data_IF_629751222134
#
_entry.id   IF_629751222134
#
_cell.length_a   1.000
_cell.length_b   1.000
_cell.length_c   1.000
_cell.angle_alpha   90.00
_cell.angle_beta   90.00
_cell.angle_gamma   90.00
#
_symmetry.space_group_name_H-M   'P 1'
#
loop_
_entity.id
_entity.type
_entity.pdbx_description
1 polymer ?
#
# COMPACT_ATOMS: atom_id res chain seq x y z
N UNK A 1 -3.51 -14.18 -13.43
CA UNK A 1 -2.76 -14.66 -14.60
C UNK A 1 -2.35 -12.81 -13.83
N UNK A 2 -0.72 -12.44 -14.74
CA UNK A 2 -0.21 -10.90 -14.18
C UNK A 2 -0.07 -10.45 -12.74
N UNK A 3 0.35 -11.31 -11.67
CA UNK A 3 0.61 -11.23 -11.08
C UNK A 3 2.00 -10.55 -10.39
N UNK A 4 2.39 -9.44 -9.19
CA UNK A 4 3.85 -8.50 -9.47
C UNK A 4 4.08 -8.11 -7.97
N UNK A 5 5.12 -8.37 -7.22
CA UNK A 5 5.53 -7.78 -6.10
C UNK A 5 5.39 -6.22 -6.10
N UNK A 6 4.99 -5.90 -5.22
CA UNK A 6 4.54 -4.29 -5.08
C UNK A 6 5.24 -4.48 -3.72
N UNK A 7 5.84 -3.25 -3.23
CA UNK A 7 5.77 -2.40 -1.94
C UNK A 7 4.57 -1.47 -1.33
N UNK A 8 4.49 -1.84 0.09
CA UNK A 8 3.37 -0.38 0.43
C UNK A 8 4.03 -0.20 1.86
N UNK A 9 3.97 0.86 2.00
CA UNK A 9 4.49 1.94 3.11
C UNK A 9 3.18 2.20 3.94
N UNK A 10 3.31 1.88 5.16
CA UNK A 10 1.61 2.03 6.06
C UNK A 10 2.12 2.72 7.69
N UNK A 11 1.21 2.71 8.35
CA UNK A 11 1.25 3.15 9.78
C UNK A 11 1.69 1.73 10.57
N UNK A 12 3.03 1.94 11.20
CA UNK A 12 3.56 1.25 12.51
C UNK A 12 3.10 1.59 13.88
N UNK A 13 2.47 1.26 14.58
CA UNK A 13 1.96 1.82 15.46
C UNK A 13 2.54 0.63 17.16
N UNK A 14 3.45 -0.30 16.50
CA UNK A 14 4.03 -0.82 17.53
C UNK A 14 5.30 -1.53 17.36
N UNK A 15 6.29 -2.70 17.59
CA UNK A 15 7.40 -3.18 17.55
C UNK A 15 7.71 -4.53 16.94
N UNK A 16 6.38 -5.02 16.29
CA UNK A 16 6.46 -6.36 15.35
C UNK A 16 7.95 -6.28 14.18
N UNK A 17 8.40 -7.41 14.72
CA UNK A 17 9.19 -7.60 13.80
C UNK A 17 10.93 -6.86 14.35
N UNK A 18 10.90 -6.07 15.42
CA UNK A 18 12.56 -5.23 15.78
C UNK A 18 13.22 -6.71 16.46
N UNK A 19 12.86 -7.20 16.60
CA UNK A 19 13.49 -8.71 17.81
C UNK A 19 12.99 -9.60 17.54
N UNK A 20 13.33 -10.83 17.72
CA UNK A 20 12.83 -12.41 17.31
C UNK A 20 12.01 -12.69 18.34
N UNK A 21 11.49 -11.83 19.71
CA UNK A 21 10.07 -12.07 20.43
C UNK A 21 8.90 -10.94 20.12
N UNK A 22 9.46 -10.54 19.54
CA UNK A 22 8.17 -9.54 18.93
C UNK A 22 7.39 -10.18 17.95
N UNK A 23 7.30 -11.39 17.45
CA UNK A 23 6.60 -11.67 16.54
C UNK A 23 4.84 -11.91 16.88
N UNK A 24 4.14 -11.55 18.38
CA UNK A 24 2.85 -11.05 18.14
C UNK A 24 2.42 -10.17 17.25
N UNK A 25 1.29 -10.18 16.20
CA UNK A 25 0.84 -8.60 16.26
C UNK A 25 -0.54 -7.82 17.17
N UNK A 26 0.13 -6.74 17.11
CA UNK A 26 -0.98 -5.82 18.27
C UNK A 26 -2.32 -5.14 17.68
N UNK A 27 -3.34 -5.29 19.11
CA UNK A 27 -4.61 -4.90 18.64
C UNK A 27 -4.77 -3.52 18.54
N UNK A 28 -4.05 -2.95 18.36
CA UNK A 28 -3.43 -1.18 18.35
C UNK A 28 -4.63 -1.05 17.04
N UNK A 29 -5.74 -0.50 17.11
CA UNK A 29 -6.79 0.25 15.39
C UNK A 29 -5.91 1.14 14.99
N UNK A 30 -4.90 1.58 15.38
CA UNK A 30 -3.88 2.56 14.47
C UNK A 30 -3.08 1.89 13.80
N UNK A 31 -2.57 0.43 14.31
CA UNK A 31 -1.88 0.01 13.25
C UNK A 31 -1.70 -0.61 12.18
N UNK A 32 -2.30 0.74 11.15
CA UNK A 32 -2.29 -0.14 9.62
C UNK A 32 -1.39 -1.48 9.48
N UNK A 33 -0.61 -1.54 9.64
CA UNK A 33 0.77 -2.72 9.44
C UNK A 33 0.09 -4.16 9.93
N UNK A 34 -0.51 -4.66 11.87
CA UNK A 34 -0.71 -5.42 12.01
C UNK A 34 -2.34 -5.23 11.89
N UNK A 35 -3.21 -4.46 11.32
CA UNK A 35 -4.64 -4.85 10.31
C UNK A 35 -3.68 -5.09 8.77
N UNK A 36 -3.42 -5.23 8.26
CA UNK A 36 -3.11 -5.56 7.22
C UNK A 36 -2.68 -6.92 7.09
N UNK A 37 -1.80 -7.04 8.02
CA UNK A 37 -1.18 -8.42 8.27
C UNK A 37 -2.34 -9.51 8.92
N UNK A 38 -2.98 -9.17 9.38
CA UNK A 38 -4.03 -10.43 10.11
C UNK A 38 -5.40 -10.02 9.08
N UNK A 39 -5.81 -8.87 8.48
CA UNK A 39 -6.79 -9.20 7.65
C UNK A 39 -6.83 -8.68 6.21
N UNK A 40 -5.74 -8.70 5.52
CA UNK A 40 -5.41 -8.17 4.61
C UNK A 40 -5.43 -6.87 4.30
N UNK A 41 -5.25 -6.17 2.54
CA UNK A 41 -6.18 -5.01 2.39
C UNK A 41 -7.42 -4.66 2.45
N UNK A 42 -7.51 -3.17 3.13
CA UNK A 42 -9.48 -3.38 3.30
C UNK A 42 -9.27 -2.17 2.80
N UNK A 43 -10.01 -1.52 1.52
CA UNK A 43 -10.69 -0.35 0.77
C UNK A 43 -11.54 0.38 1.54
N UNK A 44 -12.23 0.39 2.80
CA UNK A 44 -12.67 0.99 3.84
C UNK A 44 -11.56 1.88 4.90
N UNK A 45 -10.19 1.09 4.75
CA UNK A 45 -9.06 2.19 4.81
C UNK A 45 -8.36 2.87 4.33
N UNK A 46 -8.94 3.61 2.89
CA UNK A 46 -8.18 4.27 1.88
C UNK A 46 -8.69 5.52 2.42
N UNK A 47 -7.81 6.68 2.25
CA UNK A 47 -8.01 8.05 2.38
C UNK A 47 -7.45 8.08 3.65
N UNK A 48 -7.86 7.63 5.10
CA UNK A 48 -7.64 7.50 5.77
C UNK A 48 -6.29 8.66 6.14
N UNK A 49 -5.39 8.62 5.95
CA UNK A 49 -4.10 9.14 6.18
C UNK A 49 -3.96 10.63 5.13
N UNK A 50 -4.30 10.26 3.65
CA UNK A 50 -4.08 11.18 2.71
C UNK A 50 -5.33 11.79 2.09
N UNK A 51 -6.59 11.41 2.76
CA UNK A 51 -7.82 12.07 2.35
C UNK A 51 -7.73 12.20 0.74
N UNK A 52 -6.66 11.92 0.16
CA UNK A 52 -7.28 11.54 -1.43
C UNK A 52 -5.97 10.22 -2.09
N UNK A 53 -6.17 9.93 -3.05
CA UNK A 53 -5.41 9.48 -3.90
C UNK A 53 -5.40 9.63 -5.66
N UNK A 54 -3.65 10.07 -6.68
CA UNK A 54 -4.01 10.36 -7.86
C UNK A 54 -4.83 9.37 -8.72
N UNK A 55 -5.44 8.67 -8.23
CA UNK A 55 -5.86 7.76 -9.10
C UNK A 55 -7.18 7.25 -8.58
N UNK A 56 -7.53 8.31 -7.61
CA UNK A 56 -9.05 7.90 -6.80
C UNK A 56 -8.99 6.67 -5.90
N UNK A 57 -10.41 6.39 -5.55
CA UNK A 57 -10.14 5.35 -4.20
C UNK A 57 -9.47 4.15 -4.77
N UNK A 58 -8.57 3.63 -4.21
CA UNK A 58 -8.11 2.08 -4.22
C UNK A 58 -7.05 1.37 -3.42
N UNK A 59 -6.63 0.33 -3.23
CA UNK A 59 -5.57 0.33 -2.55
C UNK A 59 -4.19 0.55 -3.37
N UNK A 60 -3.29 1.55 -2.74
CA UNK A 60 -1.81 1.86 -3.16
C UNK A 60 -0.28 1.24 -3.16
N UNK A 61 -0.02 0.81 -4.14
CA UNK A 61 0.92 0.28 -4.15
C UNK A 61 2.08 0.41 -5.25
N UNK A 62 3.79 0.22 -4.93
CA UNK A 62 4.38 0.71 -6.20
C UNK A 62 5.69 -0.71 -6.20
N UNK A 63 5.81 -0.64 -7.61
CA UNK A 63 7.68 -1.08 -7.99
C UNK A 63 8.59 -0.83 -7.36
N UNK A 64 8.64 0.90 -6.49
CA UNK A 64 9.51 1.54 -6.16
C UNK A 64 9.26 1.57 -4.63
N UNK A 65 10.37 1.01 -3.72
CA UNK A 65 10.71 1.20 -2.66
C UNK A 65 10.53 2.26 -1.85
N UNK A 66 11.61 3.08 -2.47
CA UNK A 66 11.76 4.37 -1.88
C UNK A 66 10.35 5.17 -1.96
N UNK A 67 9.63 5.21 -3.00
CA UNK A 67 8.29 5.70 -2.87
C UNK A 67 7.47 5.34 -1.97
N UNK A 68 7.31 4.11 -1.48
CA UNK A 68 6.41 3.53 -0.40
C UNK A 68 7.19 3.90 0.59
N UNK A 69 8.58 3.75 1.03
CA UNK A 69 9.00 4.22 2.28
C UNK A 69 7.82 6.00 2.80
N UNK A 70 8.05 6.72 2.00
CA UNK A 70 7.78 7.88 2.33
C UNK A 70 6.16 8.08 3.10
N UNK A 71 5.28 6.53 2.99
CA UNK A 71 4.56 6.07 3.68
C UNK A 71 4.48 5.52 4.60
N UNK A 72 5.24 5.59 5.45
CA UNK A 72 5.87 4.75 6.35
C UNK A 72 5.95 5.54 7.46
N UNK A 73 5.07 5.72 8.55
CA UNK A 73 4.85 6.26 9.98
C UNK A 73 5.08 5.62 11.38
N UNK A 74 6.07 5.91 11.69
CA UNK A 74 6.04 5.02 13.37
C UNK A 74 5.22 5.73 14.30
N UNK A 75 4.73 5.36 14.93
CA UNK A 75 3.92 5.88 15.97
C UNK A 75 4.37 6.36 17.35
N UNK A 76 4.16 7.38 17.79
CA UNK A 76 5.38 7.59 19.19
C UNK A 76 4.90 7.15 20.27
N UNK A 77 4.25 6.15 20.54
CA UNK A 77 3.97 5.42 21.60
C UNK A 77 4.69 3.94 21.82
N UNK A 78 5.06 3.66 20.14
CA UNK A 78 6.08 2.51 20.23
C UNK A 78 7.04 2.53 19.70
N UNK A 79 8.03 3.39 19.59
CA UNK A 79 9.17 4.12 19.36
C UNK A 79 10.07 2.75 18.69
N UNK A 80 9.91 2.81 17.34
CA UNK A 80 11.11 1.79 16.89
C UNK A 80 12.07 2.58 16.63
N UNK A 81 13.61 1.99 15.96
CA UNK A 81 14.79 2.26 15.51
C UNK A 81 14.52 2.11 13.90
N UNK A 82 14.05 0.99 13.39
CA UNK A 82 13.86 0.32 12.12
C UNK A 82 12.06 0.83 11.78
N UNK A 83 12.68 1.45 10.20
CA UNK A 83 11.08 1.38 9.37
C UNK A 83 10.64 -0.04 8.77
N UNK A 84 9.23 -0.46 9.16
CA UNK A 84 8.81 -1.09 8.25
C UNK A 84 8.32 -1.45 6.83
N UNK A 85 8.22 -2.28 5.94
CA UNK A 85 7.60 -1.88 4.73
C UNK A 85 6.71 -3.24 4.00
N UNK A 86 5.53 -3.24 3.81
CA UNK A 86 5.59 -4.74 3.43
C UNK A 86 5.73 -4.30 1.67
N UNK A 87 6.37 -5.79 1.98
CA UNK A 87 5.87 -6.67 0.39
C UNK A 87 5.38 -7.34 -0.09
N UNK A 88 4.47 -7.08 -1.06
CA UNK A 88 2.94 -7.78 -1.16
C UNK A 88 3.26 -8.31 -2.87
N UNK A 89 2.36 -9.78 -2.67
CA UNK A 89 1.67 -9.97 -4.00
C UNK A 89 0.72 -9.51 -4.59
N UNK A 90 0.82 -9.11 -5.46
CA UNK A 90 -0.58 -8.42 -5.94
C UNK A 90 -0.68 -8.89 -7.55
N UNK A 91 -2.12 -9.35 -7.54
CA UNK A 91 -2.83 -9.52 -8.96
C UNK A 91 -3.13 -8.42 -9.83
N UNK A 92 -2.86 -7.89 -10.61
CA UNK A 92 -2.75 -7.24 -11.49
C UNK A 92 -3.94 -6.77 -12.89
N UNK A 93 -3.97 -8.20 -13.28
CA UNK A 93 -5.09 -8.62 -14.21
C UNK A 93 -4.54 -7.81 -15.53
N UNK A 94 -5.70 -7.36 -16.02
CA UNK A 94 -5.29 -5.94 -17.12
C UNK A 94 -5.21 -4.76 -16.87
N UNK A 95 -4.15 -4.32 -16.83
CA UNK A 95 -3.88 -3.01 -16.44
C UNK A 95 -3.86 -1.88 -16.95
N UNK A 96 -4.24 -0.66 -17.15
CA UNK A 96 -4.56 0.40 -17.99
C UNK A 96 -3.48 1.22 -17.60
N UNK A 97 -2.17 1.77 -18.45
CA UNK A 97 -0.86 2.96 -17.96
C UNK A 97 -1.86 3.96 -17.95
N UNK A 98 -1.59 4.69 -16.90
CA UNK A 98 -2.07 6.54 -17.00
C UNK A 98 -1.08 7.90 -16.35
N UNK A 99 -0.63 9.05 -17.25
CA UNK A 99 0.15 9.64 -16.90
C UNK A 99 -0.14 10.79 -16.32
N UNK A 100 -1.60 10.86 -15.92
CA UNK A 100 -2.29 11.92 -15.46
C UNK A 100 -2.88 12.01 -14.33
N UNK A 101 -3.22 12.47 -13.53
CA UNK A 101 -4.59 12.38 -12.47
C UNK A 101 -5.56 12.39 -12.79
N UNK A 102 -6.39 11.14 -12.19
CA UNK A 102 -7.63 11.05 -12.01
C UNK A 102 -8.15 10.75 -10.43
N UNK A 103 -7.98 12.03 -9.48
CA UNK A 103 -8.69 11.67 -8.35
C UNK A 103 -10.13 11.08 -7.85
N UNK A 104 -11.06 11.76 -8.92
CA UNK A 104 -12.12 11.22 -8.40
C UNK A 104 -12.66 9.62 -9.27
N UNK A 105 -11.44 9.01 -9.88
CA UNK A 105 -11.79 7.95 -10.06
C UNK A 105 -11.99 6.79 -9.17
N UNK A 106 -13.34 5.59 -9.01
CA UNK A 106 -13.81 4.61 -7.82
C UNK A 106 -13.37 3.49 -8.59
N UNK A 107 -12.93 3.01 -9.60
CA UNK A 107 -12.90 2.01 -9.76
C UNK A 107 -11.93 1.84 -11.68
N UNK A 108 -10.67 0.85 -11.99
CA UNK A 108 -10.52 1.25 -13.07
C UNK A 108 -11.37 1.34 -14.54
N UNK A 109 -11.03 1.56 -15.29
CA UNK A 109 -12.02 2.34 -16.97
C UNK A 109 -12.44 0.17 -17.22
N UNK A 110 -13.50 0.59 -17.41
CA UNK A 110 -14.26 -0.56 -17.96
C UNK A 110 -13.50 -1.47 -19.42
N UNK A 111 -13.12 -2.98 -18.44
CA UNK A 111 -12.43 -4.20 -19.24
C UNK A 111 -10.78 -3.74 -18.95
N UNK A 112 -10.56 -3.44 -17.72
CA UNK A 112 -9.42 -3.29 -16.96
C UNK A 112 -9.52 -3.81 -15.60
N UNK A 113 -8.71 -4.65 -14.93
CA UNK A 113 -8.71 -4.74 -13.42
C UNK A 113 -7.48 -3.70 -12.36
N UNK A 114 -6.97 -3.29 -13.20
CA UNK A 114 -6.02 -2.16 -11.79
C UNK A 114 -5.92 -1.17 -13.25
N UNK A 115 -5.49 0.07 -12.72
CA UNK A 115 -4.67 1.50 -12.98
C UNK A 115 -2.49 1.42 -12.23
N UNK A 116 -2.34 1.78 -13.73
CA UNK A 116 -0.39 1.79 -13.63
C UNK A 116 -0.47 3.39 -13.38
N UNK A 117 -0.20 4.34 -12.32
CA UNK A 117 0.23 5.31 -12.91
C UNK A 117 1.99 5.37 -13.49
N UNK A 118 2.46 5.74 -14.91
CA UNK A 118 3.35 5.52 -15.06
C UNK A 118 4.44 6.82 -15.02
N UNK A 119 5.46 6.76 -14.47
CA UNK A 119 6.53 8.08 -13.98
C UNK A 119 6.76 8.73 -15.69
N UNK A 120 6.49 10.33 -15.20
CA UNK A 120 6.64 11.26 -16.49
C UNK A 120 5.33 12.41 -16.47
N UNK A 121 5.78 13.21 -16.86
CA UNK A 121 4.87 14.59 -16.63
C UNK A 121 4.76 15.42 -15.10
N UNK A 122 3.42 14.71 -14.23
CA UNK A 122 3.77 15.17 -12.87
C UNK A 122 3.64 13.98 -12.14
N UNK A 123 4.36 12.73 -12.43
CA UNK A 123 4.32 11.54 -11.49
C UNK A 123 6.10 11.38 -11.60
N UNK A 124 6.66 11.36 -10.56
CA UNK A 124 7.94 10.83 -10.22
C UNK A 124 8.13 9.53 -10.04
N UNK A 125 7.23 8.47 -9.48
CA UNK A 125 7.35 7.25 -9.26
C UNK A 125 5.69 6.41 -9.28
N UNK A 126 6.26 5.24 -10.12
CA UNK A 126 4.85 4.40 -10.26
C UNK A 126 4.42 4.29 -9.46
N UNK A 127 2.53 4.17 -9.80
CA UNK A 127 1.66 3.72 -8.53
C UNK A 127 0.85 2.45 -9.12
N UNK A 128 0.84 1.43 -8.65
CA UNK A 128 -0.32 0.59 -8.79
C UNK A 128 -1.66 0.34 -7.94
N UNK A 129 -2.52 0.56 -8.45
CA UNK A 129 -3.92 0.98 -7.63
C UNK A 129 -5.07 -0.20 -8.44
N UNK A 130 -6.23 -1.11 -7.32
CA UNK A 130 -7.16 -1.35 -7.84
C UNK A 130 -7.89 -2.28 -6.50
N UNK A 131 -8.95 -3.18 -6.92
CA UNK A 131 -9.43 -3.72 -5.70
C UNK A 131 -8.02 -4.76 -6.03
N UNK A 132 -7.36 -5.45 -4.89
CA UNK A 132 -6.17 -6.58 -5.46
C UNK A 132 -6.74 -7.61 -4.33
N UNK A 133 -6.83 -9.04 -4.94
CA UNK A 133 -6.23 -9.66 -3.96
C UNK A 133 -4.79 -10.22 -3.76
N UNK A 134 -4.55 -9.30 -2.33
CA UNK A 134 -3.38 -9.06 -1.89
C UNK A 134 -2.97 -10.23 -0.78
N UNK A 135 -1.90 -10.68 -0.71
CA UNK A 135 -1.18 -11.74 0.31
C UNK A 135 -0.06 -11.00 0.86
N UNK A 136 0.05 -10.43 2.15
CA UNK A 136 1.56 -9.98 2.32
C UNK A 136 2.54 -11.31 2.71
N UNK A 137 3.25 -10.94 1.68
CA UNK A 137 4.44 -12.02 1.60
C UNK A 137 5.65 -12.03 2.86
N UNK A 138 6.02 -10.64 3.03
CA UNK A 138 6.99 -10.17 3.71
C UNK A 138 6.98 -8.76 4.42
N UNK A 139 7.58 -8.88 5.85
CA UNK A 139 7.68 -7.83 6.58
C UNK A 139 9.11 -7.19 6.43
#
# INVERSE_FOLDING_TARGET
>A
GNTRRRWHGTVRACTLGDEERNDGFCNNQTCSMCSILQSSFDLAHFGRRTNRGRFGTGIYTSATSSKSNDYILQHSHAPSPYRAILLTEVVMGRTIKLTVDHPNMKEPPAGYDAVVGEPGGILNYDESIGEFQIKPAFL
#
